data_IF_932562699821
#
_entry.id   IF_932562699821
#
_cell.length_a   1.000
_cell.length_b   1.000
_cell.length_c   1.000
_cell.angle_alpha   90.00
_cell.angle_beta   90.00
_cell.angle_gamma   90.00
#
_symmetry.space_group_name_H-M   'P 1'
#
loop_
_entity.id
_entity.type
_entity.pdbx_description
1 polymer ?
#
# COMPACT_ATOMS: atom_id res chain seq x y z
N UNK A 1 20.61 -62.37 -8.36
CA UNK A 1 20.46 -63.59 -6.65
C UNK A 1 20.86 -63.16 -6.07
N UNK A 2 19.42 -62.80 -5.09
CA UNK A 2 19.74 -62.45 -3.72
C UNK A 2 20.65 -63.47 -2.31
N UNK A 3 22.21 -63.01 -2.37
CA UNK A 3 22.96 -63.72 -1.95
C UNK A 3 23.17 -63.72 -0.25
N UNK A 4 22.84 -62.25 0.04
CA UNK A 4 22.98 -62.51 1.99
C UNK A 4 21.72 -63.54 2.56
N UNK A 5 21.15 -64.27 1.54
CA UNK A 5 20.38 -65.21 2.86
C UNK A 5 20.86 -66.82 2.89
N UNK A 6 21.71 -66.99 1.61
CA UNK A 6 22.55 -68.25 1.50
C UNK A 6 23.98 -67.73 2.30
N UNK A 7 24.25 -66.44 2.36
CA UNK A 7 25.47 -66.27 3.27
C UNK A 7 25.04 -66.65 4.99
N UNK A 8 23.97 -65.69 5.13
CA UNK A 8 23.43 -66.01 6.79
C UNK A 8 23.15 -67.50 7.20
N UNK A 9 22.78 -68.28 6.38
CA UNK A 9 22.13 -69.51 6.37
C UNK A 9 23.47 -70.49 6.76
N UNK A 10 24.30 -69.95 5.76
CA UNK A 10 25.66 -70.78 5.51
C UNK A 10 26.37 -70.06 7.29
N UNK A 11 26.30 -69.47 7.75
CA UNK A 11 26.89 -68.28 8.97
C UNK A 11 26.52 -69.75 9.99
N UNK A 12 24.94 -69.67 10.12
CA UNK A 12 24.61 -70.26 11.39
C UNK A 12 24.96 -71.71 11.05
N UNK A 13 25.17 -72.14 10.12
CA UNK A 13 24.98 -73.70 9.96
C UNK A 13 26.63 -73.92 10.31
N UNK A 14 27.16 -73.62 9.43
CA UNK A 14 28.82 -73.85 9.60
C UNK A 14 29.62 -73.57 11.10
N UNK A 15 29.56 -72.19 10.82
CA UNK A 15 29.64 -71.20 11.87
C UNK A 15 29.59 -71.26 13.55
N UNK A 16 28.29 -71.21 13.36
CA UNK A 16 27.45 -71.53 14.30
C UNK A 16 27.16 -73.46 14.87
N UNK A 17 27.03 -73.71 13.73
CA UNK A 17 26.93 -75.67 14.13
C UNK A 17 25.47 -75.70 14.86
N UNK A 18 24.81 -75.19 14.29
CA UNK A 18 22.80 -75.03 14.32
C UNK A 18 22.56 -76.26 13.25
N UNK A 19 21.55 -77.56 13.87
CA UNK A 19 21.18 -78.13 13.69
C UNK A 19 20.21 -77.77 12.09
N UNK A 20 20.15 -78.33 10.72
CA UNK A 20 19.41 -78.16 9.91
C UNK A 20 18.40 -77.44 9.57
N UNK A 21 17.26 -77.99 10.73
CA UNK A 21 15.87 -77.77 11.20
C UNK A 21 16.14 -75.93 12.33
N UNK A 22 16.62 -76.27 12.53
CA UNK A 22 16.97 -74.70 13.81
C UNK A 22 17.64 -73.65 12.80
N UNK A 23 18.39 -73.57 11.69
CA UNK A 23 18.57 -72.65 10.69
C UNK A 23 17.79 -72.47 9.67
N UNK A 24 16.90 -73.26 9.31
CA UNK A 24 15.70 -72.56 8.28
C UNK A 24 14.90 -72.27 9.25
N UNK A 25 14.30 -72.22 10.20
CA UNK A 25 13.45 -71.74 11.00
C UNK A 25 13.93 -70.26 11.33
N UNK A 26 14.79 -70.25 11.71
CA UNK A 26 15.96 -69.05 12.00
C UNK A 26 15.89 -68.09 11.18
N UNK A 27 16.23 -68.29 9.87
CA UNK A 27 16.13 -67.57 8.51
C UNK A 27 15.15 -67.13 8.05
N UNK A 28 14.02 -68.35 8.34
CA UNK A 28 12.65 -67.89 7.60
C UNK A 28 12.12 -66.88 8.46
N UNK A 29 12.55 -67.17 9.95
CA UNK A 29 11.63 -65.88 10.74
C UNK A 29 12.24 -64.54 10.60
N UNK A 30 13.53 -64.51 10.76
CA UNK A 30 14.35 -63.22 10.17
C UNK A 30 13.98 -62.52 9.03
N UNK A 31 13.69 -63.55 7.77
CA UNK A 31 13.08 -62.44 6.94
C UNK A 31 11.61 -62.27 6.41
N UNK A 32 10.95 -63.21 7.34
CA UNK A 32 8.96 -63.10 7.54
C UNK A 32 9.04 -61.21 8.11
N UNK A 33 10.16 -61.38 9.37
CA UNK A 33 10.29 -60.21 10.39
C UNK A 33 11.05 -58.84 9.50
N UNK A 34 11.93 -59.05 8.72
CA UNK A 34 12.27 -58.02 7.76
C UNK A 34 11.20 -57.58 6.64
N UNK A 35 10.90 -58.63 6.13
CA UNK A 35 9.65 -57.75 5.29
C UNK A 35 8.46 -57.70 6.13
N UNK A 36 8.01 -57.72 6.81
CA UNK A 36 7.05 -57.00 7.83
C UNK A 36 7.28 -55.21 8.04
N UNK A 37 9.01 -55.39 8.68
CA UNK A 37 8.83 -54.50 8.82
C UNK A 37 9.51 -53.37 7.64
N UNK A 38 9.85 -53.92 6.84
CA UNK A 38 10.08 -53.09 5.56
C UNK A 38 8.28 -52.32 5.03
N UNK A 39 7.66 -53.51 4.92
CA UNK A 39 5.90 -53.01 4.61
C UNK A 39 5.52 -51.79 5.66
N UNK A 40 6.11 -52.12 6.70
CA UNK A 40 5.11 -51.18 7.63
C UNK A 40 5.90 -49.82 7.63
N UNK A 41 7.84 -49.66 7.18
CA UNK A 41 8.02 -48.80 6.96
C UNK A 41 7.44 -48.03 5.73
N UNK A 42 7.39 -48.43 4.58
CA UNK A 42 6.58 -48.28 3.47
C UNK A 42 5.24 -47.52 3.56
N UNK A 43 4.56 -48.30 4.59
CA UNK A 43 2.86 -48.17 4.84
C UNK A 43 3.04 -46.64 5.27
N UNK A 44 3.99 -46.53 6.45
CA UNK A 44 4.26 -44.91 7.07
C UNK A 44 4.73 -43.85 5.85
N UNK A 45 5.38 -44.42 5.03
CA UNK A 45 6.01 -43.84 4.45
C UNK A 45 5.17 -42.61 3.55
N UNK A 46 4.20 -43.77 2.78
CA UNK A 46 2.69 -43.73 2.14
C UNK A 46 1.96 -42.75 2.43
N UNK A 47 1.65 -42.79 3.92
CA UNK A 47 0.84 -42.21 4.81
C UNK A 47 1.89 -41.05 4.87
N UNK A 48 2.74 -40.99 5.51
CA UNK A 48 3.33 -39.13 5.54
C UNK A 48 3.16 -38.68 4.30
N UNK A 49 3.40 -39.41 2.97
CA UNK A 49 3.24 -38.63 1.59
C UNK A 49 2.19 -37.97 1.41
N UNK A 50 1.35 -38.75 1.84
CA UNK A 50 -0.52 -38.59 1.80
C UNK A 50 -0.64 -37.28 2.48
N UNK A 51 0.10 -37.21 3.71
CA UNK A 51 -0.36 -35.71 4.53
C UNK A 51 -0.14 -34.76 4.06
N UNK A 52 1.50 -34.85 3.95
CA UNK A 52 2.13 -33.78 3.79
C UNK A 52 1.58 -33.11 2.21
N UNK A 53 1.13 -34.09 1.13
CA UNK A 53 0.05 -33.30 -0.13
C UNK A 53 -0.97 -33.14 0.19
N UNK A 54 -1.46 -33.06 1.12
CA UNK A 54 -2.89 -32.41 1.73
C UNK A 54 -2.81 -31.35 2.33
N UNK A 55 -1.97 -30.93 3.77
CA UNK A 55 -1.37 -30.29 3.86
C UNK A 55 -0.41 -28.95 2.77
N UNK A 56 0.03 -29.66 1.61
CA UNK A 56 0.67 -28.37 0.62
C UNK A 56 -0.67 -28.61 0.07
N UNK A 57 -1.33 -28.61 -0.72
CA UNK A 57 -2.66 -28.27 -0.60
C UNK A 57 -3.47 -27.21 0.24
N UNK A 58 -3.77 -27.65 0.99
CA UNK A 58 -4.13 -26.62 2.06
C UNK A 58 -3.47 -25.39 1.85
N UNK A 59 -2.46 -25.21 2.31
CA UNK A 59 -1.45 -24.45 2.05
C UNK A 59 -1.68 -23.25 0.91
N UNK A 60 -1.50 -24.19 -0.58
CA UNK A 60 -1.50 -23.36 -1.27
C UNK A 60 -3.02 -22.42 -1.57
N UNK A 61 -4.02 -23.39 -1.24
CA UNK A 61 -5.80 -22.88 -0.78
C UNK A 61 -5.61 -21.49 -0.18
N UNK A 62 -4.82 -21.40 0.97
CA UNK A 62 -4.92 -20.48 1.67
C UNK A 62 -4.19 -19.33 1.56
N UNK A 63 -2.97 -19.35 0.96
CA UNK A 63 -2.09 -18.32 0.14
C UNK A 63 -2.84 -17.90 -0.95
N UNK A 64 -3.39 -18.73 -1.73
CA UNK A 64 -4.50 -18.32 -2.98
C UNK A 64 -5.40 -17.20 -2.27
N UNK A 65 -6.41 -17.66 -1.26
CA UNK A 65 -7.43 -16.80 -0.28
C UNK A 65 -6.63 -15.36 -0.22
N UNK A 66 -5.44 -16.02 0.88
CA UNK A 66 -5.33 -14.13 1.32
C UNK A 66 -4.99 -13.31 0.68
N UNK A 67 -4.33 -13.92 -0.74
CA UNK A 67 -3.77 -13.07 -2.24
C UNK A 67 -5.18 -12.39 -2.47
N UNK A 68 -6.08 -13.08 -2.60
CA UNK A 68 -7.42 -12.58 -3.24
C UNK A 68 -7.82 -11.41 -2.60
N UNK A 69 -7.86 -11.67 -0.90
CA UNK A 69 -8.67 -10.73 0.05
C UNK A 69 -7.57 -9.29 -0.27
N UNK A 70 -6.84 -9.81 0.05
CA UNK A 70 -5.39 -8.40 0.49
C UNK A 70 -5.88 -7.67 -1.39
N UNK A 71 -5.73 -8.21 -2.42
CA UNK A 71 -6.00 -7.57 -4.06
C UNK A 71 -7.82 -6.63 -4.07
N UNK A 72 -8.36 -7.43 -3.12
CA UNK A 72 -9.55 -6.86 -3.09
C UNK A 72 -9.61 -5.51 -1.61
N UNK A 73 -9.03 -6.06 -1.39
CA UNK A 73 -8.77 -4.50 -0.10
C UNK A 73 -8.39 -3.26 -0.94
N UNK A 74 -6.86 -3.97 -1.46
CA UNK A 74 -6.76 -2.56 -2.03
C UNK A 74 -7.28 -2.11 -3.01
N UNK A 75 -7.95 -2.53 -3.95
CA UNK A 75 -9.07 -1.51 -5.09
C UNK A 75 -10.27 -1.28 -4.15
N UNK A 76 -10.09 -2.10 -3.04
CA UNK A 76 -11.78 -0.90 -2.13
C UNK A 76 -11.07 0.54 -1.45
N UNK A 77 -9.39 0.47 -0.73
CA UNK A 77 -8.90 1.54 -0.65
C UNK A 77 -8.51 2.66 -1.98
N UNK A 78 -8.13 2.09 -2.98
CA UNK A 78 -7.76 2.78 -3.88
C UNK A 78 -9.05 3.78 -4.59
N UNK A 79 -10.43 2.94 -4.30
CA UNK A 79 -11.44 3.37 -4.92
C UNK A 79 -11.72 4.77 -3.98
N UNK A 80 -11.78 4.29 -2.79
CA UNK A 80 -11.91 5.23 -1.70
C UNK A 80 -10.55 6.25 -2.07
N UNK A 81 -9.71 6.39 -1.81
CA UNK A 81 -8.69 7.72 -2.21
C UNK A 81 -8.52 8.51 -3.20
N UNK A 82 -9.60 7.71 -4.83
CA UNK A 82 -9.70 8.46 -5.58
C UNK A 82 -11.62 8.91 -5.38
N UNK A 83 -12.35 8.71 -4.87
CA UNK A 83 -13.27 9.65 -4.23
C UNK A 83 -13.09 10.70 -3.67
N UNK A 84 -12.30 10.70 -2.43
CA UNK A 84 -11.47 11.85 -1.28
C UNK A 84 -10.74 12.37 -2.20
N UNK A 85 -10.38 12.21 -2.94
CA UNK A 85 -9.25 13.67 -4.41
C UNK A 85 -10.46 14.00 -5.35
N UNK A 86 -11.59 13.62 -5.62
CA UNK A 86 -12.52 14.26 -6.40
C UNK A 86 -13.14 15.09 -5.47
N UNK A 87 -13.08 14.43 -4.35
CA UNK A 87 -14.13 15.17 -3.25
C UNK A 87 -13.20 16.82 -2.98
N UNK A 88 -11.78 16.45 -2.56
CA UNK A 88 -11.03 17.72 -2.47
C UNK A 88 -10.83 18.32 -3.29
N UNK A 89 -11.02 18.13 -4.77
CA UNK A 89 -10.93 18.92 -6.15
C UNK A 89 -12.29 19.82 -6.25
N UNK A 90 -12.81 19.19 -5.80
CA UNK A 90 -14.67 19.91 -5.97
C UNK A 90 -14.66 20.99 -5.07
N UNK A 91 -14.05 20.62 -3.55
CA UNK A 91 -14.09 21.80 -2.70
C UNK A 91 -12.81 22.83 -3.54
N UNK A 92 -12.19 22.68 -3.90
CA UNK A 92 -11.18 23.52 -4.54
C UNK A 92 -12.10 24.21 -5.20
N UNK A 93 -12.68 23.84 -6.35
CA UNK A 93 -12.93 24.25 -7.38
C UNK A 93 -14.46 25.56 -6.68
N UNK A 94 -14.89 24.94 -6.00
CA UNK A 94 -15.71 25.84 -4.96
C UNK A 94 -15.43 27.16 -4.50
N UNK A 95 -13.95 26.64 -3.80
CA UNK A 95 -13.18 28.13 -3.41
C UNK A 95 -12.62 29.07 -4.30
N UNK A 96 -12.08 28.15 -5.56
CA UNK A 96 -11.68 29.12 -6.62
C UNK A 96 -13.25 29.89 -6.98
N UNK A 97 -14.23 29.75 -7.39
CA UNK A 97 -15.36 29.82 -7.95
C UNK A 97 -16.03 31.22 -6.82
N UNK A 98 -15.89 30.49 -5.89
CA UNK A 98 -16.30 31.71 -4.53
C UNK A 98 -15.04 33.12 -4.66
N UNK A 99 -14.05 32.98 -4.29
CA UNK A 99 -13.09 34.15 -4.62
C UNK A 99 -13.19 34.61 -6.09
N UNK A 100 -13.54 34.51 -7.08
CA UNK A 100 -13.61 35.03 -7.93
C UNK A 100 -15.24 35.62 -8.12
N UNK A 101 -15.91 35.47 -7.36
CA UNK A 101 -17.17 35.94 -7.05
C UNK A 101 -16.69 36.95 -6.07
N UNK A 102 -16.32 36.89 -5.35
CA UNK A 102 -15.81 37.81 -3.95
C UNK A 102 -15.39 39.22 -5.24
N UNK A 103 -14.16 38.59 -5.88
CA UNK A 103 -13.17 39.79 -6.46
C UNK A 103 -14.47 40.60 -7.15
N UNK A 104 -14.78 39.97 -7.83
CA UNK A 104 -16.33 40.65 -8.83
C UNK A 104 -17.00 41.93 -7.57
N UNK A 105 -17.36 41.27 -6.84
CA UNK A 105 -18.15 41.73 -5.86
C UNK A 105 -17.37 42.91 -4.97
N UNK A 106 -16.02 42.67 -4.51
CA UNK A 106 -15.37 43.69 -4.47
C UNK A 106 -15.38 45.24 -5.02
N UNK A 107 -14.68 44.31 -6.44
CA UNK A 107 -14.85 45.90 -7.53
C UNK A 107 -16.02 46.38 -8.21
N UNK A 108 -16.91 45.66 -8.08
CA UNK A 108 -18.42 46.96 -7.92
C UNK A 108 -19.03 47.95 -7.12
N UNK A 109 -18.69 46.90 -5.43
CA UNK A 109 -19.07 48.09 -4.60
C UNK A 109 -18.12 48.90 -4.23
N UNK A 110 -16.38 49.13 -4.92
CA UNK A 110 -15.60 50.40 -4.51
C UNK A 110 -15.57 51.08 -5.91
N UNK A 111 -16.60 50.61 -7.16
CA UNK A 111 -16.75 51.51 -8.33
C UNK A 111 -18.83 52.26 -8.17
N UNK A 112 -18.87 51.68 -6.97
CA UNK A 112 -20.05 52.47 -6.76
C UNK A 112 -20.23 53.25 -5.52
N UNK A 113 -18.75 52.97 -4.67
CA UNK A 113 -18.95 53.71 -3.76
C UNK A 113 -17.84 55.31 -4.10
N UNK A 114 -16.66 54.89 -5.54
CA UNK A 114 -16.54 55.88 -6.00
C UNK A 114 -17.39 57.30 -6.19
N UNK A 115 -18.40 56.29 -7.18
CA UNK A 115 -19.15 56.80 -8.34
C UNK A 115 -19.96 58.07 -7.30
N UNK A 116 -20.62 57.55 -5.20
CA UNK A 116 -21.01 57.94 -4.54
C UNK A 116 -20.10 59.35 -4.27
N UNK A 117 -18.76 58.84 -4.33
CA UNK A 117 -17.38 59.98 -3.28
C UNK A 117 -18.18 61.51 -4.82
N UNK A 118 -17.35 60.90 -6.13
CA UNK A 118 -17.97 62.03 -6.89
C UNK A 118 -19.13 62.83 -6.84
N UNK A 119 -20.52 62.07 -6.80
CA UNK A 119 -21.52 62.86 -6.95
C UNK A 119 -21.91 63.66 -5.54
N UNK A 120 -21.28 63.55 -4.51
CA UNK A 120 -21.05 64.48 -2.95
C UNK A 120 -20.20 65.21 -3.05
N UNK A 121 -19.30 65.49 -3.86
CA UNK A 121 -17.94 66.09 -3.98
C UNK A 121 -18.52 67.59 -5.06
N UNK A 122 -18.81 68.54 -4.24
CA UNK A 122 -18.91 69.98 -5.16
C UNK A 122 -17.93 70.26 -5.94
N UNK A 123 -18.18 71.32 -6.80
CA UNK A 123 -17.41 71.27 -8.00
C UNK A 123 -16.42 72.42 -6.99
N UNK A 124 -17.06 73.39 -5.94
CA UNK A 124 -16.61 74.00 -5.28
C UNK A 124 -15.52 73.39 -4.32
N UNK A 125 -15.44 72.02 -3.84
CA UNK A 125 -14.77 71.19 -2.77
C UNK A 125 -13.88 70.74 -3.96
N UNK A 126 -13.69 69.80 -4.96
CA UNK A 126 -12.61 69.42 -6.48
C UNK A 126 -11.90 71.08 -6.04
N UNK A 127 -12.56 72.35 -7.24
CA UNK A 127 -11.91 73.19 -6.90
C UNK A 127 -10.72 73.39 -6.08
N UNK A 128 -11.28 73.41 -4.58
CA UNK A 128 -10.78 74.43 -3.46
C UNK A 128 -9.36 73.12 -2.88
N UNK A 129 -9.96 72.09 -3.21
CA UNK A 129 -8.49 70.68 -3.29
C UNK A 129 -7.48 71.33 -4.71
N UNK A 130 -8.00 71.26 -5.51
CA UNK A 130 -6.69 71.30 -6.63
C UNK A 130 -6.21 72.34 -6.04
N UNK A 131 -6.71 73.65 -5.81
CA UNK A 131 -5.92 75.08 -5.42
C UNK A 131 -5.00 74.85 -4.05
N UNK A 132 -5.27 73.83 -3.25
CA UNK A 132 -4.59 74.03 -1.96
C UNK A 132 -3.69 73.04 -2.15
N UNK A 133 -4.07 71.46 -3.48
CA UNK A 133 -2.17 71.30 -3.71
C UNK A 133 -1.57 71.97 -4.33
N UNK A 134 -1.76 72.99 -5.33
CA UNK A 134 -1.15 73.44 -6.31
C UNK A 134 -0.43 74.46 -5.97
N UNK A 135 -0.84 75.45 -4.60
CA UNK A 135 -0.34 76.33 -3.48
C UNK A 135 0.66 75.31 -2.86
N UNK A 136 0.47 74.70 -2.45
CA UNK A 136 1.29 73.26 -1.35
C UNK A 136 2.19 72.80 -2.24
N UNK A 137 2.48 72.34 -3.71
CA UNK A 137 3.66 72.05 -4.82
C UNK A 137 4.41 73.69 -4.96
N UNK A 138 3.44 74.79 -5.44
CA UNK A 138 4.47 75.76 -5.39
C UNK A 138 5.28 76.29 -4.34
N UNK A 139 5.00 76.08 -3.09
CA UNK A 139 5.71 76.67 -1.88
C UNK A 139 7.06 75.35 -1.59
N UNK A 140 6.74 74.13 -2.13
CA UNK A 140 7.77 73.36 -2.02
C UNK A 140 8.91 73.43 -3.09
N UNK A 141 8.05 74.23 -4.38
CA UNK A 141 9.39 73.99 -5.15
C UNK A 141 9.96 75.24 -4.65
N UNK A 142 9.68 76.66 -4.44
CA UNK A 142 9.86 77.74 -3.82
C UNK A 142 11.00 77.93 -3.33
N UNK A 143 10.83 76.69 -1.98
CA UNK A 143 11.78 76.38 -1.06
C UNK A 143 12.88 75.63 -1.54
N UNK A 144 13.20 74.56 -2.42
CA UNK A 144 13.64 73.85 -2.72
C UNK A 144 14.32 75.09 -3.64
N UNK A 145 13.74 76.11 -4.52
CA UNK A 145 14.61 76.43 -5.46
C UNK A 145 15.94 77.39 -4.68
N UNK A 146 14.88 77.56 -3.83
CA UNK A 146 16.03 78.71 -2.74
C UNK A 146 16.92 78.02 -1.77
N UNK A 147 16.91 77.04 -1.79
CA UNK A 147 17.65 76.12 -1.39
C UNK A 147 19.16 75.72 -1.68
N UNK A 148 19.04 75.97 -3.16
CA UNK A 148 20.01 75.21 -4.37
C UNK A 148 20.48 76.51 -4.88
N UNK A 149 20.28 77.47 -4.77
CA UNK A 149 21.27 78.18 -5.19
C UNK A 149 22.13 79.39 -4.12
#
# INVERSE_FOLDING_TARGET
MITGNDDIYNIFRKDLHLSEEKTRKLVSNMNTAVEKAQANNFATMKEDLKEAKTEMKDFKNEVKSELSGFRTEMNTKLDEFKAKLDESRNKMNEVQVGLATFQVAVITQMKTDSEKIYSKMSTTGLLQYIAITGTILSIIATWAFLKFK
#
